data_IF_329410864554
#
_entry.id   IF_329410864554
#
_cell.length_a   1.000
_cell.length_b   1.000
_cell.length_c   1.000
_cell.angle_alpha   90.00
_cell.angle_beta   90.00
_cell.angle_gamma   90.00
#
_symmetry.space_group_name_H-M   'P 1'
#
loop_
_entity.id
_entity.type
_entity.pdbx_description
1 polymer ?
#
# COMPACT_ATOMS: atom_id res chain seq x y z
N UNK A 1 20.60 -5.72 -17.66
CA UNK A 1 19.52 -7.13 -17.11
C UNK A 1 18.74 -7.56 -17.90
N UNK A 2 18.95 -8.53 -18.91
CA UNK A 2 17.91 -8.70 -19.46
C UNK A 2 16.96 -10.54 -19.02
N UNK A 3 16.02 -9.83 -18.41
CA UNK A 3 15.03 -10.67 -18.17
C UNK A 3 14.10 -11.46 -19.17
N UNK A 4 14.21 -12.41 -19.32
CA UNK A 4 13.46 -13.15 -20.25
C UNK A 4 12.54 -13.56 -19.94
N UNK A 5 11.53 -12.87 -20.31
CA UNK A 5 9.72 -13.90 -20.05
C UNK A 5 9.71 -14.97 -19.87
N UNK A 6 8.89 -15.69 -19.39
CA UNK A 6 8.69 -16.71 -18.94
C UNK A 6 7.71 -17.24 -20.28
N UNK A 7 7.46 -18.62 -20.95
CA UNK A 7 6.68 -18.74 -22.23
C UNK A 7 5.29 -18.54 -21.83
N UNK A 8 4.86 -18.14 -20.26
CA UNK A 8 3.61 -17.98 -20.38
C UNK A 8 2.89 -16.56 -20.09
N UNK A 9 4.10 -15.92 -20.15
CA UNK A 9 4.05 -14.45 -19.76
C UNK A 9 4.02 -14.02 -21.27
N UNK A 10 2.50 -13.17 -21.48
CA UNK A 10 2.44 -11.98 -22.99
C UNK A 10 3.50 -11.15 -22.36
N UNK A 11 4.16 -10.72 -24.11
CA UNK A 11 5.46 -9.64 -23.50
C UNK A 11 4.83 -8.42 -22.82
N UNK A 12 5.26 -8.15 -21.80
CA UNK A 12 4.41 -7.07 -20.83
C UNK A 12 5.12 -5.99 -20.80
N UNK A 13 4.88 -5.36 -21.73
CA UNK A 13 5.06 -3.49 -22.18
C UNK A 13 5.06 -3.10 -21.24
N UNK A 14 6.13 -2.55 -20.59
CA UNK A 14 6.15 -1.56 -19.44
C UNK A 14 5.46 -0.23 -19.87
N UNK A 15 4.46 0.17 -19.54
CA UNK A 15 3.36 1.51 -19.20
C UNK A 15 1.87 1.06 -19.85
N UNK A 16 1.35 -0.29 -20.05
CA UNK A 16 0.28 -0.45 -19.75
C UNK A 16 -0.42 -0.08 -19.04
N UNK A 17 -0.35 0.02 -17.41
CA UNK A 17 -0.78 0.31 -16.59
C UNK A 17 -0.86 2.11 -16.41
N UNK A 18 -0.15 2.64 -16.92
CA UNK A 18 -0.26 3.86 -16.81
C UNK A 18 -0.99 5.05 -17.92
N UNK A 19 -2.01 4.27 -18.66
CA UNK A 19 -3.26 5.28 -19.31
C UNK A 19 -4.45 4.03 -18.60
N UNK A 20 -5.81 4.59 -19.00
CA UNK A 20 -6.92 3.90 -18.39
C UNK A 20 -7.21 4.47 -16.87
N UNK A 21 -8.43 3.51 -16.21
CA UNK A 21 -9.03 3.88 -15.31
C UNK A 21 -8.31 3.25 -13.99
N UNK A 22 -7.22 1.80 -14.40
CA UNK A 22 -6.93 1.43 -13.60
C UNK A 22 -4.98 2.94 -13.18
N UNK A 23 -4.85 3.17 -14.26
CA UNK A 23 -3.38 4.08 -14.60
C UNK A 23 -3.81 5.53 -13.69
N UNK A 24 -4.79 6.20 -14.07
CA UNK A 24 -5.56 7.10 -13.07
C UNK A 24 -5.21 6.82 -11.89
N UNK A 25 -6.08 5.91 -11.30
CA UNK A 25 -6.54 5.52 -9.82
C UNK A 25 -4.97 5.43 -9.27
N UNK A 26 -3.60 4.67 -9.56
CA UNK A 26 -2.43 4.83 -9.80
C UNK A 26 -1.65 5.91 -9.33
N UNK A 27 -2.02 6.81 -10.43
CA UNK A 27 -1.32 7.79 -10.45
C UNK A 27 -1.86 8.67 -9.42
N UNK A 28 -3.31 8.82 -9.11
CA UNK A 28 -3.89 9.42 -7.74
C UNK A 28 -3.41 9.18 -6.65
N UNK A 29 -3.24 7.92 -6.24
CA UNK A 29 -2.55 7.25 -5.04
C UNK A 29 -1.23 7.64 -4.64
N UNK A 30 -0.55 7.71 -6.12
CA UNK A 30 0.61 8.39 -5.71
C UNK A 30 0.93 10.05 -5.50
N UNK A 31 -0.05 10.42 -5.91
CA UNK A 31 0.15 11.89 -5.61
C UNK A 31 -0.19 12.39 -4.15
N UNK A 32 -1.63 11.37 -3.84
CA UNK A 32 -1.91 11.47 -2.21
C UNK A 32 -0.47 11.07 -1.37
N UNK A 33 -0.02 10.35 -1.78
CA UNK A 33 1.38 9.62 -1.00
C UNK A 33 2.29 10.70 -0.75
N UNK A 34 2.92 11.12 -2.07
CA UNK A 34 3.78 12.50 -2.07
C UNK A 34 3.29 13.87 -1.48
N UNK A 35 1.68 14.52 -1.18
CA UNK A 35 1.50 15.52 -0.49
C UNK A 35 1.38 15.43 0.72
N UNK A 36 1.20 14.00 1.21
CA UNK A 36 1.07 13.52 2.59
C UNK A 36 2.91 13.66 3.24
N UNK A 37 3.32 12.79 2.19
CA UNK A 37 5.21 12.91 2.75
C UNK A 37 5.48 14.75 2.31
N UNK A 38 4.71 14.91 1.54
CA UNK A 38 5.57 16.93 1.98
C UNK A 38 5.17 17.34 3.47
N UNK A 39 3.37 17.26 3.76
CA UNK A 39 3.25 18.06 4.57
C UNK A 39 4.04 16.84 5.95
N UNK A 40 3.97 15.49 6.13
CA UNK A 40 5.06 15.25 7.16
C UNK A 40 6.33 16.08 7.39
N UNK A 41 6.84 16.18 5.92
CA UNK A 41 8.12 16.74 6.50
C UNK A 41 8.13 18.35 6.86
N UNK A 42 7.09 18.64 6.20
CA UNK A 42 7.19 20.21 6.35
C UNK A 42 6.75 20.60 7.90
N UNK A 43 5.86 19.97 8.77
CA UNK A 43 5.68 19.81 9.85
C UNK A 43 6.22 19.40 10.82
N UNK A 44 7.43 18.89 10.76
CA UNK A 44 8.27 17.96 11.54
C UNK A 44 7.84 17.33 12.08
N UNK A 45 8.38 16.33 12.69
CA UNK A 45 8.01 15.01 13.75
C UNK A 45 7.20 15.04 14.62
N UNK A 46 5.87 15.81 14.68
CA UNK A 46 4.99 16.56 15.38
C UNK A 46 3.96 14.86 15.90
N UNK A 47 4.60 14.65 16.56
CA UNK A 47 4.12 13.10 17.96
C UNK A 47 2.91 13.09 18.04
N UNK A 48 2.00 14.53 18.01
CA UNK A 48 0.49 14.67 18.20
C UNK A 48 -0.13 14.01 17.16
N UNK A 49 0.08 13.61 15.20
CA UNK A 49 -0.38 12.99 14.41
C UNK A 49 -0.88 11.65 14.79
N UNK A 50 -2.19 11.67 15.01
CA UNK A 50 -2.87 10.61 14.87
C UNK A 50 -2.29 9.71 14.44
N UNK A 51 -2.05 8.17 14.70
CA UNK A 51 -1.37 7.15 13.81
C UNK A 51 -2.86 6.34 13.30
N UNK A 52 -3.69 6.44 12.25
CA UNK A 52 -4.74 5.80 12.31
C UNK A 52 -4.85 4.33 11.79
N UNK A 53 -3.31 3.89 11.40
CA UNK A 53 -2.77 2.85 11.58
C UNK A 53 -3.04 1.52 12.86
N UNK A 54 -2.68 2.13 13.95
CA UNK A 54 -3.41 1.59 14.91
C UNK A 54 -4.24 0.79 15.04
N UNK A 55 -5.43 0.79 14.09
CA UNK A 55 -6.59 0.23 14.64
C UNK A 55 -6.68 -1.08 13.19
N UNK A 56 -5.81 -0.76 12.42
CA UNK A 56 -5.88 -2.32 11.58
C UNK A 56 -4.62 -3.19 12.24
N UNK A 57 -4.30 -2.76 13.35
CA UNK A 57 -3.22 -3.71 13.63
C UNK A 57 -4.30 -4.42 14.82
N UNK A 58 -4.75 -3.58 15.23
CA UNK A 58 -5.81 -4.35 16.63
C UNK A 58 -6.57 -5.14 15.85
N UNK A 59 -7.78 -5.07 15.05
CA UNK A 59 -8.14 -6.04 14.52
C UNK A 59 -7.50 -7.41 14.10
N UNK A 60 -6.20 -7.26 13.37
CA UNK A 60 -5.59 -8.65 13.10
C UNK A 60 -5.13 -9.05 14.25
N UNK A 61 -4.56 -8.72 15.22
CA UNK A 61 -4.52 -8.87 16.92
C UNK A 61 -5.38 -9.25 17.42
N UNK A 62 -6.49 -9.03 17.69
CA UNK A 62 -8.04 -9.65 18.33
C UNK A 62 -8.49 -11.03 17.33
N UNK A 63 -8.19 -10.97 15.91
CA UNK A 63 -8.53 -12.25 15.12
C UNK A 63 -7.33 -13.54 15.63
N UNK A 64 -6.17 -12.86 16.04
CA UNK A 64 -5.16 -14.22 16.21
C UNK A 64 -5.94 -14.70 17.77
N UNK A 65 -6.07 -13.72 18.73
CA UNK A 65 -6.58 -14.48 20.02
C UNK A 65 -7.80 -15.53 20.22
N UNK A 66 -8.58 -15.12 19.23
CA UNK A 66 -9.76 -15.57 18.74
C UNK A 66 -9.57 -17.03 18.17
N UNK A 67 -8.54 -17.20 17.20
CA UNK A 67 -8.36 -18.61 16.83
C UNK A 67 -7.55 -19.45 18.11
N UNK A 68 -6.34 -18.55 18.90
CA UNK A 68 -6.16 -19.50 20.18
C UNK A 68 -7.30 -19.80 20.76
N UNK A 69 -8.36 -18.76 21.25
CA UNK A 69 -9.23 -19.49 22.26
C UNK A 69 -10.32 -20.73 21.90
N UNK A 70 -10.43 -20.85 20.85
CA UNK A 70 -11.22 -21.93 20.18
C UNK A 70 -10.41 -23.40 20.18
N UNK A 71 -9.37 -23.76 20.22
CA UNK A 71 -8.85 -24.79 20.29
C UNK A 71 -8.96 -25.25 22.17
N UNK A 72 -10.03 -25.89 22.27
CA UNK A 72 -10.21 -26.61 23.27
C UNK A 72 -10.77 -27.58 23.20
#
# INVERSE_FOLDING_TARGET
>A
MNQRLKRWESPRKEGRNDKGKGGSARQRQKQKQFRMLRKKLKEGINPQTKRDGANAISFCLQLQKLVQSTNF
#
